data_IF_501887015733
#
_entry.id   IF_501887015733
#
_cell.length_a   1.000
_cell.length_b   1.000
_cell.length_c   1.000
_cell.angle_alpha   90.00
_cell.angle_beta   90.00
_cell.angle_gamma   90.00
#
_symmetry.space_group_name_H-M   'P 1'
#
loop_
_entity.id
_entity.type
_entity.pdbx_description
1 polymer ?
#
# COMPACT_ATOMS: atom_id res chain seq x y z
N UNK A 1 -28.78 4.34 -5.12
CA UNK A 1 -28.28 4.16 -3.68
C UNK A 1 -27.15 4.92 -3.19
N UNK A 2 -27.49 5.57 -2.62
CA UNK A 2 -25.99 7.15 -2.04
C UNK A 2 -25.72 5.74 -0.60
N UNK A 3 -25.09 4.99 -1.07
CA UNK A 3 -24.63 4.71 0.27
C UNK A 3 -23.18 4.96 0.90
N UNK A 4 -23.31 5.27 2.12
CA UNK A 4 -22.68 5.86 3.43
C UNK A 4 -21.20 5.44 3.30
N UNK A 5 -20.27 5.59 2.12
CA UNK A 5 -18.72 5.82 2.04
C UNK A 5 -17.77 6.67 3.17
N UNK A 6 -18.54 6.81 4.04
CA UNK A 6 -17.97 8.05 4.72
C UNK A 6 -18.12 7.30 5.83
N UNK A 7 -16.30 7.02 6.09
CA UNK A 7 -15.81 6.69 6.92
C UNK A 7 -14.66 5.31 7.41
N UNK A 8 -14.38 4.72 6.07
CA UNK A 8 -13.06 4.11 6.11
C UNK A 8 -12.36 4.92 6.81
N UNK A 9 -11.72 4.71 7.90
CA UNK A 9 -10.71 6.28 7.99
C UNK A 9 -9.28 5.75 7.09
N UNK A 10 -9.19 7.00 6.46
CA UNK A 10 -8.40 7.64 5.36
C UNK A 10 -6.75 6.85 5.95
N UNK A 11 -7.03 5.44 6.62
CA UNK A 11 -5.43 5.09 7.05
C UNK A 11 -4.97 3.60 6.75
N UNK A 12 -4.69 3.32 5.82
CA UNK A 12 -4.45 1.27 6.59
C UNK A 12 -2.90 0.94 6.55
N UNK A 13 -2.98 -0.01 7.40
CA UNK A 13 -1.84 -0.61 7.98
C UNK A 13 -1.43 -1.15 6.88
N UNK A 14 0.37 -1.25 6.58
CA UNK A 14 1.31 -1.75 5.80
C UNK A 14 2.06 -2.14 6.38
N UNK A 15 3.12 -3.27 5.54
CA UNK A 15 4.29 -3.85 6.32
C UNK A 15 5.15 -3.42 4.62
N UNK A 16 6.21 -2.24 5.28
CA UNK A 16 7.20 -2.10 4.23
C UNK A 16 8.62 -2.32 4.35
N UNK A 17 8.72 -2.63 3.35
CA UNK A 17 10.34 -3.45 3.97
C UNK A 17 11.69 -2.55 3.09
N UNK A 18 12.06 -1.80 3.72
CA UNK A 18 13.12 -0.90 3.11
C UNK A 18 14.46 -1.48 2.43
N UNK A 19 15.17 -1.59 1.71
CA UNK A 19 16.51 -1.77 1.29
C UNK A 19 16.65 -3.58 1.12
N UNK A 20 15.37 -4.47 1.45
CA UNK A 20 15.84 -5.70 1.95
C UNK A 20 15.92 -5.56 3.87
N UNK A 21 15.87 -5.15 4.28
CA UNK A 21 15.51 -4.52 5.74
C UNK A 21 14.47 -5.76 6.29
N UNK A 22 14.13 -6.14 7.80
CA UNK A 22 13.29 -6.31 8.54
C UNK A 22 11.87 -5.22 8.02
N UNK A 23 11.06 -5.82 7.44
CA UNK A 23 9.38 -5.08 6.78
C UNK A 23 8.69 -4.38 8.13
N UNK A 24 8.74 -3.47 8.61
CA UNK A 24 8.25 -2.34 9.39
C UNK A 24 6.89 -1.79 9.00
N UNK A 25 5.67 -2.21 10.18
CA UNK A 25 4.30 -1.52 10.03
C UNK A 25 4.10 -0.45 10.59
N UNK A 26 3.64 0.27 9.06
CA UNK A 26 3.33 1.76 9.49
C UNK A 26 2.01 2.13 8.76
N UNK A 27 1.04 3.28 9.42
CA UNK A 27 0.12 3.95 8.90
C UNK A 27 -0.01 4.69 7.83
N UNK A 28 -0.70 4.25 6.42
CA UNK A 28 -0.04 5.42 5.47
C UNK A 28 -1.65 5.86 5.20
N UNK A 29 -1.64 7.16 4.34
CA UNK A 29 -2.97 7.89 3.77
C UNK A 29 -3.27 6.80 2.94
N UNK A 30 -4.70 6.57 2.69
CA UNK A 30 -4.78 5.36 1.58
C UNK A 30 -5.76 6.54 0.49
N UNK A 31 -6.89 7.55 1.04
CA UNK A 31 -7.87 8.16 0.27
C UNK A 31 -6.97 9.66 -0.39
N UNK A 32 -6.85 10.42 -1.67
CA UNK A 32 -6.55 11.78 -1.90
C UNK A 32 -4.67 10.76 -2.30
N UNK A 33 -4.18 10.37 -2.01
CA UNK A 33 -2.24 10.16 -1.94
C UNK A 33 -2.33 10.18 -3.34
N UNK A 34 -0.94 10.71 -3.82
CA UNK A 34 -0.67 11.10 -5.04
C UNK A 34 0.74 9.56 -4.88
N UNK A 35 1.28 9.31 -5.80
CA UNK A 35 2.63 8.76 -5.99
C UNK A 35 3.90 9.31 -4.90
N UNK A 36 4.03 10.77 -5.14
CA UNK A 36 4.53 11.56 -4.67
C UNK A 36 4.46 11.53 -3.31
N UNK A 37 3.29 11.79 -2.88
CA UNK A 37 2.98 11.79 -1.40
C UNK A 37 2.86 10.60 -0.50
N UNK A 38 3.14 9.43 -1.26
CA UNK A 38 3.20 8.24 -0.53
C UNK A 38 4.36 8.13 -0.53
N UNK A 39 5.91 8.45 -1.51
CA UNK A 39 6.84 8.09 -1.34
C UNK A 39 7.62 9.60 -0.52
N UNK A 40 7.06 10.30 -0.33
CA UNK A 40 7.43 11.31 0.84
C UNK A 40 6.40 10.87 2.04
N UNK A 41 5.66 10.34 2.51
CA UNK A 41 5.34 9.61 3.86
C UNK A 41 6.54 7.86 4.21
N UNK A 42 6.80 7.80 3.04
CA UNK A 42 7.30 6.43 3.16
C UNK A 42 8.91 7.29 3.47
N UNK A 43 9.42 7.90 2.52
CA UNK A 43 11.11 8.59 3.55
C UNK A 43 11.13 9.07 4.68
N UNK A 44 10.07 9.98 4.93
CA UNK A 44 10.19 10.57 6.77
C UNK A 44 10.15 9.29 7.59
N UNK A 45 8.85 8.28 6.77
CA UNK A 45 9.05 7.28 8.16
C UNK A 45 10.34 6.39 8.17
N UNK A 46 11.30 6.34 6.99
CA UNK A 46 12.45 5.21 6.96
C UNK A 46 13.44 6.34 8.08
N UNK A 47 13.51 7.74 7.37
CA UNK A 47 14.82 8.55 8.04
C UNK A 47 14.11 8.44 9.90
N UNK A 48 12.98 8.42 9.92
CA UNK A 48 12.71 8.03 11.58
C UNK A 48 13.17 7.02 12.17
N UNK A 49 13.22 5.66 11.29
CA UNK A 49 13.41 4.88 12.19
C UNK A 49 14.82 4.44 11.74
N UNK A 50 15.23 4.40 10.47
CA UNK A 50 16.39 4.74 10.30
C UNK A 50 17.39 6.20 10.37
N UNK A 51 17.52 7.24 11.01
CA UNK A 51 17.84 8.13 10.73
C UNK A 51 19.36 8.49 9.50
N UNK A 52 20.46 7.62 9.88
CA UNK A 52 21.76 7.08 9.16
C UNK A 52 20.94 7.67 7.57
N UNK A 53 19.98 6.37 7.18
CA UNK A 53 19.60 7.07 5.34
C UNK A 53 18.72 7.68 5.42
N UNK A 54 19.59 8.83 4.93
CA UNK A 54 19.25 10.52 4.13
C UNK A 54 18.49 10.08 3.02
N UNK A 55 18.74 8.86 2.68
CA UNK A 55 17.84 8.63 1.10
C UNK A 55 16.61 8.18 0.69
N UNK A 56 16.31 9.27 -0.32
CA UNK A 56 15.01 9.35 -0.87
C UNK A 56 14.09 7.96 -1.57
N UNK A 57 12.56 7.90 -1.28
CA UNK A 57 12.48 6.36 -1.75
C UNK A 57 11.91 7.03 -3.38
N UNK A 58 13.25 6.33 -4.16
CA UNK A 58 12.67 6.07 -5.57
C UNK A 58 11.89 5.80 -5.89
N UNK A 59 11.91 3.94 -5.79
CA UNK A 59 11.30 3.12 -6.54
C UNK A 59 10.07 2.70 -5.61
N UNK A 60 8.54 2.51 -5.57
CA UNK A 60 7.53 1.83 -4.68
C UNK A 60 7.00 0.54 -5.54
N UNK A 61 7.40 -0.77 -4.76
CA UNK A 61 6.70 -1.90 -5.52
C UNK A 61 5.51 -2.46 -4.23
N UNK A 62 4.61 -3.07 -4.49
CA UNK A 62 3.88 -3.88 -4.10
C UNK A 62 3.07 -5.16 -4.16
N UNK A 63 3.14 -6.27 -3.40
CA UNK A 63 2.48 -7.19 -3.71
C UNK A 63 1.06 -7.06 -3.77
N UNK A 64 0.64 -7.51 -5.39
CA UNK A 64 -0.17 -7.47 -5.83
C UNK A 64 -0.99 -8.71 -5.82
N UNK A 65 -2.64 -9.28 -4.71
CA UNK A 65 -2.72 -10.19 -4.75
C UNK A 65 -3.68 -10.81 -5.86
N UNK A 66 -3.65 -12.17 -6.88
CA UNK A 66 -4.30 -12.64 -7.86
C UNK A 66 -4.99 -13.92 -7.61
N UNK A 67 -6.01 -13.81 -7.76
CA UNK A 67 -7.15 -14.81 -7.75
C UNK A 67 -6.91 -15.84 -8.97
N UNK A 68 -6.69 -17.02 -9.10
CA UNK A 68 -6.90 -17.94 -10.33
C UNK A 68 -6.74 -19.14 -9.91
N UNK A 69 -8.15 -19.61 -10.52
CA UNK A 69 -8.46 -21.24 -10.38
C UNK A 69 -9.17 -21.30 -8.81
N UNK A 70 -9.30 -20.27 -7.59
CA UNK A 70 -9.21 -20.40 -6.67
C UNK A 70 -8.24 -20.47 -5.84
N UNK A 71 -7.54 -20.24 -6.26
CA UNK A 71 -5.73 -19.66 -5.41
C UNK A 71 -5.73 -18.71 -5.77
N UNK A 72 -5.05 -18.28 -4.67
CA UNK A 72 -4.36 -16.83 -4.28
C UNK A 72 -2.65 -16.80 -4.33
N UNK A 73 -2.79 -16.06 -5.23
CA UNK A 73 -0.89 -16.08 -6.02
C UNK A 73 -0.61 -14.73 -5.74
N UNK A 74 0.73 -14.31 -5.57
CA UNK A 74 1.17 -13.16 -5.79
C UNK A 74 2.39 -12.55 -6.77
N UNK A 75 2.34 -11.12 -7.44
CA UNK A 75 2.76 -10.84 -8.09
C UNK A 75 3.74 -9.18 -7.39
N UNK A 76 4.59 -8.68 -7.84
CA UNK A 76 5.08 -7.37 -7.28
C UNK A 76 4.81 -6.65 -8.64
N UNK A 77 4.20 -5.37 -8.19
CA UNK A 77 4.00 -3.98 -9.18
C UNK A 77 4.67 -3.01 -8.59
N UNK A 78 5.41 -2.36 -9.73
CA UNK A 78 5.81 -1.07 -9.39
C UNK A 78 4.89 -0.28 -9.71
N UNK A 79 4.90 1.11 -8.44
CA UNK A 79 3.92 1.82 -8.54
C UNK A 79 4.74 3.22 -9.58
N UNK A 80 4.33 3.54 -10.84
CA UNK A 80 4.33 4.68 -11.71
C UNK A 80 3.71 6.03 -12.07
N UNK A 81 2.39 5.47 -11.52
CA UNK A 81 1.45 6.90 -11.44
C UNK A 81 0.50 6.79 -10.19
N UNK A 82 0.14 7.71 -9.91
CA UNK A 82 -1.08 8.14 -9.02
C UNK A 82 -2.31 7.27 -9.41
N UNK A 83 -2.62 6.72 -9.99
CA UNK A 83 -3.58 6.12 -11.01
C UNK A 83 -3.46 4.53 -10.67
N UNK A 84 -2.21 4.37 -10.28
CA UNK A 84 -1.42 3.09 -9.80
C UNK A 84 -1.66 2.90 -8.53
N UNK A 85 -1.74 3.91 -7.45
CA UNK A 85 -1.40 4.43 -6.08
C UNK A 85 -2.68 4.01 -5.97
N UNK A 86 -4.04 4.82 -6.23
CA UNK A 86 -4.91 4.14 -6.13
C UNK A 86 -5.67 3.15 -5.99
N UNK A 87 -5.42 2.46 -7.61
CA UNK A 87 -5.73 0.55 -7.73
C UNK A 87 -5.01 -0.05 -6.52
N UNK A 88 -3.41 0.14 -5.83
CA UNK A 88 -3.15 -0.60 -4.95
C UNK A 88 -3.81 -0.38 -3.70
N UNK A 89 -4.79 0.57 -2.91
CA UNK A 89 -5.61 0.84 -1.88
C UNK A 89 -6.71 0.04 -2.33
N UNK A 90 -7.19 0.25 -3.61
CA UNK A 90 -8.64 -0.31 -3.95
C UNK A 90 -8.45 -1.86 -3.71
N UNK A 91 -7.33 -2.76 -4.17
CA UNK A 91 -7.26 -4.22 -4.24
C UNK A 91 -6.50 -4.49 -2.98
N UNK A 92 -5.89 -3.68 -2.33
CA UNK A 92 -5.54 -4.34 -0.44
C UNK A 92 -6.76 -3.78 0.36
N UNK A 93 -7.91 -3.20 -0.42
CA UNK A 93 -9.12 -3.06 0.40
C UNK A 93 -10.02 -4.12 0.09
N UNK A 94 -10.36 -4.54 -0.98
CA UNK A 94 -10.93 -5.57 -1.80
C UNK A 94 -10.48 -6.90 -1.35
N UNK A 95 -9.23 -7.21 -0.72
CA UNK A 95 -8.83 -8.36 -0.54
C UNK A 95 -8.96 -8.88 1.12
N UNK A 96 -8.85 -7.68 1.77
CA UNK A 96 -9.52 -7.88 3.13
C UNK A 96 -11.16 -8.10 3.23
N UNK A 97 -11.90 -7.65 2.32
CA UNK A 97 -13.03 -7.53 2.43
C UNK A 97 -13.95 -8.75 1.36
N UNK A 98 -13.08 -9.94 1.68
CA UNK A 98 -14.02 -11.20 0.36
C UNK A 98 -14.40 -12.32 1.21
N UNK A 99 -15.54 -12.29 1.74
CA UNK A 99 -16.42 -13.62 1.96
C UNK A 99 -16.55 -15.01 0.95
N UNK A 100 -16.03 -15.96 0.99
CA UNK A 100 -16.33 -17.13 0.49
C UNK A 100 -17.48 -17.42 0.58
N UNK A 101 -18.17 -17.76 0.30
CA UNK A 101 -19.71 -19.11 0.30
C UNK A 101 -19.87 -19.95 -0.44
N UNK A 102 -19.51 -21.30 -0.01
CA UNK A 102 -19.39 -22.92 -0.83
C UNK A 102 -20.71 -23.33 -0.49
#
# INVERSE_FOLDING_TARGET
MKGTFETIAGWIDVHAQFNGEEPQRLKVRCLGVTLRGLKDELTEFNQGVNPRDTRRVEHVRYKRPMLDEGRVSFTWVELTSDENVSSMFWEHIMFHWIEICG
#
